data_IF_391958305538
#
_entry.id   IF_391958305538
#
_cell.length_a   1.000
_cell.length_b   1.000
_cell.length_c   1.000
_cell.angle_alpha   90.00
_cell.angle_beta   90.00
_cell.angle_gamma   90.00
#
_symmetry.space_group_name_H-M   'P 1'
#
loop_
_entity.id
_entity.type
_entity.pdbx_description
1 polymer ?
#
# COMPACT_ATOMS: atom_id res chain seq x y z
N UNK A 1 16.05 -26.92 -11.69
CA UNK A 1 16.46 -28.14 -10.57
C UNK A 1 15.11 -28.26 -9.84
N UNK A 2 15.18 -29.27 -8.97
CA UNK A 2 14.14 -30.08 -8.76
C UNK A 2 14.94 -29.49 -6.92
N UNK A 3 14.27 -29.18 -5.80
CA UNK A 3 14.90 -28.59 -4.99
C UNK A 3 15.71 -27.29 -4.62
N UNK A 4 15.22 -26.14 -5.77
CA UNK A 4 15.62 -24.90 -5.56
C UNK A 4 14.80 -24.06 -5.02
N UNK A 5 15.80 -22.96 -4.32
CA UNK A 5 14.30 -21.83 -3.49
C UNK A 5 13.83 -21.24 -4.75
N UNK A 6 12.53 -21.13 -4.85
CA UNK A 6 11.52 -20.53 -5.92
C UNK A 6 10.81 -18.81 -5.65
N UNK A 7 11.31 -18.71 -4.11
CA UNK A 7 10.31 -17.37 -3.66
C UNK A 7 10.21 -17.66 -2.25
N UNK A 8 9.61 -17.04 -1.69
CA UNK A 8 9.26 -16.41 -0.12
C UNK A 8 7.39 -16.91 -0.16
N UNK A 9 7.21 -17.20 1.05
CA UNK A 9 6.03 -17.40 1.73
C UNK A 9 5.93 -17.19 3.10
N UNK A 10 5.76 -15.24 3.82
CA UNK A 10 5.70 -15.06 5.01
C UNK A 10 4.44 -14.77 5.54
N UNK A 11 4.15 -15.24 6.50
CA UNK A 11 2.70 -14.80 7.82
C UNK A 11 3.08 -14.12 8.97
N UNK A 12 2.50 -12.68 9.00
CA UNK A 12 2.40 -12.28 10.09
C UNK A 12 1.42 -12.41 10.42
N UNK A 13 0.76 -12.43 11.85
CA UNK A 13 0.22 -12.49 12.79
C UNK A 13 0.09 -11.37 13.64
N UNK A 14 -1.51 -10.51 13.58
CA UNK A 14 -1.49 -9.96 14.80
C UNK A 14 -2.54 -10.37 15.93
N UNK A 15 -2.28 -10.25 17.33
CA UNK A 15 -2.81 -11.04 18.13
C UNK A 15 -3.52 -9.84 19.07
N UNK A 16 -4.39 -10.11 19.78
CA UNK A 16 -5.26 -9.08 21.00
C UNK A 16 -5.87 -9.97 21.87
N UNK A 17 -5.31 -10.13 22.73
CA UNK A 17 -5.99 -10.47 24.14
C UNK A 17 -5.43 -12.35 24.22
N UNK A 18 -4.46 -12.45 23.13
CA UNK A 18 -3.74 -13.80 23.30
C UNK A 18 -5.39 -14.77 21.89
N UNK A 19 -5.71 -13.79 21.18
CA UNK A 19 -6.93 -13.72 20.17
C UNK A 19 -6.34 -13.48 18.62
N UNK A 20 -6.09 -14.20 17.80
CA UNK A 20 -5.45 -13.71 16.56
C UNK A 20 -6.81 -13.10 15.50
N UNK A 21 -6.14 -11.43 15.40
CA UNK A 21 -7.31 -10.30 14.84
C UNK A 21 -6.98 -10.25 13.29
N UNK A 22 -5.76 -10.54 13.05
CA UNK A 22 -5.30 -10.31 11.79
C UNK A 22 -4.35 -11.04 11.33
N UNK A 23 -4.47 -11.36 10.09
CA UNK A 23 -3.52 -12.33 9.17
C UNK A 23 -2.77 -12.19 8.06
N UNK A 24 -1.88 -11.97 8.18
CA UNK A 24 -1.22 -10.96 6.48
C UNK A 24 -0.65 -12.33 5.93
N UNK A 25 -0.39 -12.91 4.60
CA UNK A 25 -0.06 -14.02 3.76
C UNK A 25 0.60 -13.19 2.64
N UNK A 26 2.27 -13.25 2.57
CA UNK A 26 2.92 -12.67 1.67
C UNK A 26 3.06 -13.69 1.06
N UNK A 27 3.52 -13.88 -0.42
CA UNK A 27 3.91 -15.09 -1.50
C UNK A 27 4.39 -14.67 -2.43
N UNK A 28 5.69 -14.94 -2.66
CA UNK A 28 6.11 -14.30 -4.02
C UNK A 28 7.09 -15.50 -4.72
N UNK A 29 6.68 -15.79 -5.21
CA UNK A 29 7.76 -17.41 -6.20
C UNK A 29 7.57 -17.10 -7.55
N UNK A 30 8.43 -17.74 -7.98
CA UNK A 30 8.90 -17.97 -9.61
C UNK A 30 7.63 -19.19 -10.28
N UNK A 31 6.83 -18.90 -11.13
CA UNK A 31 6.03 -19.93 -11.35
C UNK A 31 4.01 -20.14 -11.46
N UNK A 32 3.86 -18.99 -10.20
CA UNK A 32 2.89 -19.32 -9.39
C UNK A 32 1.78 -18.82 -11.04
N UNK A 33 0.64 -19.73 -10.69
CA UNK A 33 -0.33 -19.48 -11.33
C UNK A 33 -0.92 -18.80 -11.61
N UNK A 34 -1.40 -17.55 -10.36
CA UNK A 34 -2.36 -16.75 -10.02
C UNK A 34 -1.73 -15.92 -9.18
N UNK A 35 -1.50 -14.45 -10.12
CA UNK A 35 -1.56 -13.19 -9.10
C UNK A 35 -2.46 -12.49 -8.64
N UNK A 36 -2.86 -12.40 -7.51
CA UNK A 36 -4.22 -11.22 -6.86
C UNK A 36 -3.50 -10.63 -5.50
N UNK A 37 -4.32 -9.48 -5.19
CA UNK A 37 -4.36 -9.28 -3.66
C UNK A 37 -5.92 -9.55 -3.35
N UNK A 38 -6.16 -10.08 -1.91
CA UNK A 38 -7.14 -10.01 -1.23
C UNK A 38 -7.26 -9.67 0.00
N UNK A 39 -8.04 -9.46 0.43
CA UNK A 39 -8.70 -8.98 2.11
C UNK A 39 -10.02 -9.13 1.98
N UNK A 40 -9.83 -9.82 3.21
CA UNK A 40 -11.24 -10.33 3.69
C UNK A 40 -11.58 -9.98 5.10
N UNK A 41 -12.78 -9.56 5.70
CA UNK A 41 -12.84 -9.35 6.64
C UNK A 41 -14.03 -10.40 7.07
N UNK A 42 -13.76 -10.92 8.24
CA UNK A 42 -14.94 -11.66 8.82
C UNK A 42 -15.34 -11.27 10.07
N UNK A 43 -17.11 -11.38 10.16
CA UNK A 43 -17.97 -10.49 10.91
C UNK A 43 -19.74 -10.35 10.04
N UNK A 44 -20.26 -9.65 10.50
CA UNK A 44 -21.36 -9.14 10.03
C UNK A 44 -21.53 -7.92 9.63
N UNK A 45 -21.67 -7.22 8.40
CA UNK A 45 -20.96 -8.54 7.06
C UNK A 45 -20.32 -8.74 7.03
N UNK A 46 -19.75 -10.10 6.20
CA UNK A 46 -18.89 -11.03 6.02
C UNK A 46 -18.52 -10.04 4.74
N UNK A 47 -17.03 -9.59 4.33
CA UNK A 47 -16.78 -9.12 3.20
C UNK A 47 -15.79 -9.69 2.89
N UNK A 48 -15.27 -9.35 1.47
CA UNK A 48 -13.98 -10.00 0.23
C UNK A 48 -14.28 -8.86 -0.40
N UNK A 49 -12.83 -8.50 -0.58
CA UNK A 49 -12.88 -8.18 -1.71
C UNK A 49 -11.10 -8.81 -2.64
N UNK A 50 -10.92 -8.74 -3.87
CA UNK A 50 -10.15 -9.20 -4.63
C UNK A 50 -9.60 -8.65 -5.65
N UNK A 51 -8.32 -8.09 -5.98
CA UNK A 51 -7.51 -7.74 -6.94
C UNK A 51 -6.91 -8.71 -7.48
N UNK A 52 -7.87 -8.89 -9.65
CA UNK A 52 -7.18 -10.15 -10.06
C UNK A 52 -5.45 -9.32 -10.49
N UNK A 53 -4.79 -10.35 -10.83
CA UNK A 53 -3.09 -9.65 -11.45
C UNK A 53 -2.67 -9.04 -9.87
N UNK A 54 -3.22 -8.71 -8.84
CA UNK A 54 -2.39 -8.48 -8.09
C UNK A 54 -2.30 -6.72 -8.53
N UNK A 55 -1.71 -5.91 -7.45
CA UNK A 55 -1.37 -4.58 -7.71
C UNK A 55 0.35 -4.35 -8.15
N UNK A 56 0.53 -4.09 -9.12
CA UNK A 56 1.96 -3.81 -9.54
C UNK A 56 2.49 -2.87 -8.45
N UNK A 57 3.94 -3.49 -7.42
CA UNK A 57 4.42 -2.75 -6.28
C UNK A 57 4.89 -1.39 -6.64
N UNK A 58 6.04 -1.42 -7.99
CA UNK A 58 6.71 -0.65 -8.08
C UNK A 58 6.02 0.82 -8.72
N UNK A 59 4.63 0.74 -9.32
CA UNK A 59 3.92 1.55 -10.03
C UNK A 59 2.92 1.95 -8.79
N UNK A 60 2.39 1.33 -7.87
CA UNK A 60 1.59 1.64 -6.79
C UNK A 60 2.45 2.20 -5.54
N UNK A 61 3.57 1.64 -5.34
CA UNK A 61 4.75 2.64 -4.29
C UNK A 61 4.63 3.64 -4.48
N UNK A 62 5.57 4.07 -6.00
CA UNK A 62 5.43 5.43 -6.54
C UNK A 62 4.30 6.42 -6.24
N UNK A 63 3.37 5.51 -6.51
CA UNK A 63 1.91 6.65 -6.81
C UNK A 63 1.47 6.74 -5.20
N UNK A 64 1.59 6.39 -4.33
CA UNK A 64 1.05 5.70 -3.06
C UNK A 64 1.77 7.10 -2.56
N UNK A 65 3.05 7.46 -2.37
CA UNK A 65 4.21 8.01 -2.33
C UNK A 65 3.71 9.25 -2.28
N UNK A 66 3.12 10.07 -4.09
CA UNK A 66 3.13 11.12 -4.14
C UNK A 66 1.80 11.36 -3.96
N UNK A 67 0.91 11.10 -4.18
CA UNK A 67 -1.02 10.79 -3.72
C UNK A 67 -0.59 11.27 -1.90
N UNK A 68 -0.08 11.02 -0.94
CA UNK A 68 0.15 11.16 -0.02
C UNK A 68 1.23 12.52 0.51
N UNK A 69 2.00 12.96 -0.28
CA UNK A 69 2.72 14.17 -0.18
C UNK A 69 1.91 15.35 0.39
N UNK A 70 0.85 16.08 -0.39
CA UNK A 70 -0.30 16.59 -0.08
C UNK A 70 -0.88 16.37 1.44
N UNK A 71 -0.94 15.16 1.60
CA UNK A 71 -2.05 14.89 3.40
C UNK A 71 -0.79 15.17 3.89
N UNK A 72 0.57 14.57 4.05
CA UNK A 72 1.39 14.97 4.84
C UNK A 72 1.62 16.30 5.13
N UNK A 73 1.93 17.36 4.33
CA UNK A 73 2.14 18.48 4.09
C UNK A 73 1.30 19.63 5.13
N UNK A 74 -0.57 18.91 5.08
CA UNK A 74 -1.36 19.54 5.73
C UNK A 74 -1.38 18.82 7.23
N UNK A 75 -0.76 17.62 7.49
CA UNK A 75 -0.57 17.35 8.89
C UNK A 75 0.40 18.29 9.45
N UNK A 76 1.68 19.19 8.98
CA UNK A 76 2.69 19.30 9.29
C UNK A 76 2.26 20.79 10.06
N UNK A 77 1.39 21.26 9.61
CA UNK A 77 0.68 22.93 9.87
C UNK A 77 0.17 23.12 10.96
N UNK A 78 0.74 23.02 12.36
CA UNK A 78 0.54 23.78 13.47
C UNK A 78 -0.38 25.10 12.55
N UNK A 79 -1.12 25.89 13.10
CA UNK A 79 -1.28 27.05 13.36
C UNK A 79 -0.73 28.06 13.60
N UNK A 80 0.13 29.08 12.93
CA UNK A 80 1.09 29.97 13.52
C UNK A 80 -0.11 30.99 14.56
N UNK A 81 0.72 31.19 15.92
CA UNK A 81 -0.07 32.34 16.51
C UNK A 81 -0.34 33.75 16.19
N UNK A 82 0.32 33.90 15.00
CA UNK A 82 -0.11 35.19 14.11
C UNK A 82 -0.85 35.00 13.09
N UNK A 83 -2.13 33.89 12.41
CA UNK A 83 -3.04 33.59 11.94
C UNK A 83 -2.62 33.73 10.26
N UNK A 84 -1.09 33.82 10.00
CA UNK A 84 -0.92 33.81 8.58
C UNK A 84 -0.75 32.52 8.56
N UNK A 85 -1.08 31.62 7.93
CA UNK A 85 -0.79 30.30 7.13
C UNK A 85 0.11 30.86 6.08
N UNK A 86 0.96 29.98 5.83
CA UNK A 86 2.13 29.43 4.84
C UNK A 86 1.34 29.86 4.03
N UNK A 87 1.70 30.62 2.99
CA UNK A 87 1.58 30.45 1.27
C UNK A 87 2.34 28.98 0.89
N UNK A 88 1.72 27.85 1.15
CA UNK A 88 2.21 27.19 0.78
C UNK A 88 2.16 25.84 -0.72
N UNK A 89 1.43 27.08 -1.55
CA UNK A 89 0.90 26.14 -2.33
C UNK A 89 1.91 27.02 -4.02
N UNK A 90 2.98 27.24 -4.11
CA UNK A 90 3.71 28.18 -5.08
C UNK A 90 4.77 26.94 -5.81
N UNK A 91 4.96 25.93 -5.36
CA UNK A 91 5.97 25.00 -6.47
C UNK A 91 5.61 23.86 -6.78
N UNK A 92 3.78 23.33 -6.59
CA UNK A 92 3.91 22.44 -7.30
C UNK A 92 3.46 22.20 -9.16
N UNK A 93 4.31 22.91 -9.42
CA UNK A 93 4.64 23.18 -11.23
C UNK A 93 4.72 21.55 -12.00
N UNK A 94 3.40 20.79 -11.98
CA UNK A 94 3.31 19.53 -12.83
C UNK A 94 4.38 18.39 -12.83
N UNK A 95 4.34 17.65 -11.90
CA UNK A 95 5.53 16.40 -12.03
C UNK A 95 4.29 15.23 -12.64
N UNK A 96 5.16 15.49 -14.18
CA UNK A 96 4.33 14.26 -14.88
C UNK A 96 5.36 13.03 -14.75
N UNK A 97 4.62 11.76 -13.68
CA UNK A 97 4.96 10.75 -14.19
C UNK A 97 4.75 10.33 -15.45
N UNK A 98 5.49 9.98 -16.25
CA UNK A 98 5.75 9.41 -17.27
C UNK A 98 6.37 7.93 -17.52
N UNK A 99 5.52 7.11 -16.93
CA UNK A 99 5.58 6.12 -17.00
C UNK A 99 5.46 5.13 -18.52
N UNK A 100 6.12 4.44 -19.38
CA UNK A 100 5.82 3.94 -20.70
C UNK A 100 6.68 2.66 -20.41
N UNK A 101 5.25 1.40 -20.14
CA UNK A 101 5.68 -0.24 -20.08
C UNK A 101 5.54 -0.04 -21.59
N UNK A 102 6.54 -0.93 -22.10
CA UNK A 102 6.42 -2.10 -23.59
C UNK A 102 6.08 -3.16 -23.27
#
# INVERSE_FOLDING_TARGET
MSGQVAGIRQTGTGIVNGVERIKLTFQASVGELESYDEIEIFGTPHIRSRIMGGVHGDVATCSIILNACHSILKSCTRPSHDGRCADDNKYWSRLIMKWTER
#
